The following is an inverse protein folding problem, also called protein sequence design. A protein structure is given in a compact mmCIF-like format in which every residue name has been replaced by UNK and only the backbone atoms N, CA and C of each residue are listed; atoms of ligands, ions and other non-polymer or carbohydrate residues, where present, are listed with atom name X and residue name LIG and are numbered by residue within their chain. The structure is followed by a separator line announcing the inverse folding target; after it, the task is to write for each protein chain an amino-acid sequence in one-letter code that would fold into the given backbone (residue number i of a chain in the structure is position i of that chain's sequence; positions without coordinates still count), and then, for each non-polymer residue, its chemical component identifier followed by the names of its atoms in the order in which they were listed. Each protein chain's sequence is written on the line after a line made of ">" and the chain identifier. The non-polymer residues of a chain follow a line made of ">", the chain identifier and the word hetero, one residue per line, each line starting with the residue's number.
data_IF_042791122249
#
_entry.id   IF_042791122249
#
_cell.length_a   1.000
_cell.length_b   1.000
_cell.length_c   1.000
_cell.angle_alpha   90.00
_cell.angle_beta   90.00
_cell.angle_gamma   90.00
#
_symmetry.space_group_name_H-M   'P 1'
#
loop_
_entity.id
_entity.type
_entity.pdbx_description
1 polymer ?
#
# COMPACT_ATOMS: atom_id res chain seq x y z
N UNK A 1 -14.49 -39.11 -26.90
CA UNK A 1 -15.45 -37.96 -25.77
C UNK A 1 -15.72 -38.88 -23.94
N UNK A 2 -14.99 -38.90 -23.18
CA UNK A 2 -15.07 -39.11 -22.00
C UNK A 2 -13.53 -39.41 -20.81
N UNK A 3 -12.40 -39.58 -21.48
CA UNK A 3 -11.66 -39.92 -20.78
C UNK A 3 -10.40 -38.64 -20.30
N UNK A 4 -10.68 -37.31 -19.98
CA UNK A 4 -10.36 -36.52 -19.33
C UNK A 4 -10.85 -35.36 -18.49
N UNK A 5 -11.69 -36.46 -17.77
CA UNK A 5 -11.60 -35.84 -15.99
C UNK A 5 -11.12 -36.73 -15.14
N UNK A 6 -10.44 -37.58 -14.87
CA UNK A 6 -9.56 -38.03 -13.52
C UNK A 6 -8.38 -37.65 -13.27
N UNK A 7 -8.15 -36.12 -13.41
CA UNK A 7 -6.81 -35.93 -13.04
C UNK A 7 -6.98 -34.40 -12.14
N UNK A 8 -7.66 -34.87 -11.20
CA UNK A 8 -7.64 -33.50 -9.65
C UNK A 8 -8.53 -34.22 -8.78
N UNK A 9 -7.27 -34.85 -7.80
CA UNK A 9 -7.47 -35.18 -6.55
C UNK A 9 -6.45 -35.72 -5.91
N UNK A 10 -5.40 -35.91 -6.20
CA UNK A 10 -4.37 -36.27 -5.44
C UNK A 10 -3.22 -35.35 -4.79
N UNK A 11 -4.01 -34.72 -3.67
CA UNK A 11 -3.23 -33.78 -3.19
C UNK A 11 -2.56 -34.41 -2.23
N UNK A 12 -0.27 -34.85 -2.35
CA UNK A 12 0.24 -35.64 -2.06
C UNK A 12 0.35 -34.91 -1.00
N UNK A 13 -0.04 -35.97 -0.09
CA UNK A 13 0.06 -36.68 1.57
C UNK A 13 1.55 -35.60 1.98
N UNK A 14 1.83 -35.10 2.98
CA UNK A 14 2.76 -33.93 3.79
C UNK A 14 3.24 -35.13 4.56
N UNK A 15 4.08 -35.86 3.92
CA UNK A 15 4.80 -37.52 4.96
C UNK A 15 6.53 -36.84 5.98
N UNK A 16 6.60 -35.03 5.57
CA UNK A 16 7.72 -34.78 6.22
C UNK A 16 7.23 -33.62 7.40
N UNK A 17 7.58 -33.94 8.34
CA UNK A 17 7.85 -33.13 9.38
C UNK A 17 9.19 -32.01 9.76
N UNK A 18 8.94 -30.77 10.13
CA UNK A 18 10.04 -29.84 10.47
C UNK A 18 9.44 -29.22 11.90
N UNK A 19 10.77 -29.63 12.93
CA UNK A 19 10.67 -29.50 13.95
C UNK A 19 11.48 -28.58 14.16
N UNK A 20 11.08 -27.37 15.27
CA UNK A 20 12.07 -26.20 15.47
C UNK A 20 11.67 -25.94 16.95
N UNK A 21 12.70 -25.33 17.23
CA UNK A 21 13.12 -24.86 18.68
C UNK A 21 12.80 -23.51 18.89
N UNK A 22 12.05 -22.74 19.96
CA UNK A 22 11.66 -22.06 19.63
C UNK A 22 11.72 -21.64 21.28
N UNK A 23 12.20 -19.79 21.97
CA UNK A 23 11.60 -19.54 22.93
C UNK A 23 10.46 -19.16 23.17
N UNK A 24 9.84 -18.96 24.41
CA UNK A 24 8.43 -18.75 24.60
C UNK A 24 8.16 -17.55 24.65
N UNK A 25 8.58 -16.29 24.53
CA UNK A 25 8.81 -15.18 23.63
C UNK A 25 8.56 -15.42 22.19
N UNK A 26 9.20 -16.17 21.59
CA UNK A 26 9.47 -16.41 19.61
C UNK A 26 8.15 -17.44 19.61
N UNK A 27 7.37 -18.45 20.38
CA UNK A 27 6.38 -18.67 19.99
C UNK A 27 5.18 -17.02 20.27
N UNK A 28 4.88 -16.63 21.18
CA UNK A 28 4.17 -15.39 20.84
C UNK A 28 3.88 -14.41 20.00
N UNK A 29 5.31 -14.85 19.61
CA UNK A 29 5.46 -13.58 18.19
C UNK A 29 4.59 -14.20 16.92
N UNK A 30 5.18 -15.28 16.85
CA UNK A 30 4.55 -16.20 16.00
C UNK A 30 3.40 -16.48 15.46
N UNK A 31 2.89 -16.54 16.57
CA UNK A 31 1.09 -16.68 17.24
C UNK A 31 0.41 -14.91 16.87
N UNK A 32 0.80 -14.07 17.47
CA UNK A 32 0.50 -12.50 16.98
C UNK A 32 0.78 -12.54 15.20
N UNK A 33 2.10 -12.98 14.51
CA UNK A 33 2.15 -12.75 13.47
C UNK A 33 1.13 -13.43 12.25
N UNK A 34 0.24 -14.90 13.02
CA UNK A 34 -0.21 -15.49 12.10
C UNK A 34 -2.02 -14.79 11.68
N UNK A 35 -1.88 -14.80 10.25
CA UNK A 35 -2.60 -14.12 10.13
C UNK A 35 -3.97 -15.03 9.97
N UNK A 36 -3.98 -16.40 10.40
CA UNK A 36 -4.25 -17.44 10.27
C UNK A 36 -4.92 -18.26 12.15
N UNK A 37 -5.99 -18.67 12.18
CA UNK A 37 -5.85 -19.52 13.36
C UNK A 37 -4.81 -20.61 13.16
N UNK A 38 -4.42 -21.54 12.46
CA UNK A 38 -3.27 -22.30 12.27
C UNK A 38 -1.89 -22.04 11.86
N UNK A 39 -1.05 -21.73 12.57
CA UNK A 39 0.35 -21.40 12.87
C UNK A 39 1.22 -22.43 11.83
N UNK A 40 0.61 -23.62 11.57
CA UNK A 40 1.59 -24.26 10.86
C UNK A 40 0.69 -24.01 9.44
N UNK A 41 -0.42 -23.77 9.25
CA UNK A 41 -0.68 -23.36 7.94
C UNK A 41 0.15 -22.05 6.98
N UNK A 42 0.00 -20.54 8.16
CA UNK A 42 0.44 -19.72 8.34
C UNK A 42 2.04 -19.91 7.79
N UNK A 43 2.65 -20.60 8.47
CA UNK A 43 4.54 -20.51 8.58
C UNK A 43 4.47 -21.33 7.06
N UNK A 44 3.45 -22.22 6.40
CA UNK A 44 3.72 -22.88 5.23
C UNK A 44 3.73 -22.23 4.36
N UNK A 45 2.59 -21.27 4.11
CA UNK A 45 2.04 -20.16 3.48
C UNK A 45 3.55 -18.93 3.30
N UNK A 46 3.96 -18.71 4.27
CA UNK A 46 4.77 -17.72 4.53
C UNK A 46 6.37 -17.95 3.65
N UNK A 47 6.84 -19.46 4.48
CA UNK A 47 8.11 -19.56 4.18
C UNK A 47 7.78 -20.31 2.53
N UNK A 48 7.15 -20.55 2.33
CA UNK A 48 6.72 -20.98 0.52
C UNK A 48 6.55 -20.18 -0.54
N UNK A 49 5.83 -18.49 -0.42
CA UNK A 49 5.99 -18.19 -0.98
C UNK A 49 6.92 -17.22 -0.77
N UNK A 50 7.80 -17.42 -0.73
CA UNK A 50 9.23 -16.43 -0.86
C UNK A 50 10.03 -15.66 0.59
N UNK A 51 9.03 -15.80 1.35
CA UNK A 51 9.00 -14.89 2.88
C UNK A 51 8.89 -13.84 2.62
N UNK A 52 9.35 -12.54 3.48
CA UNK A 52 9.09 -11.11 3.02
C UNK A 52 9.94 -10.78 1.90
N UNK A 53 10.91 -12.03 1.12
CA UNK A 53 10.71 -11.36 -0.03
C UNK A 53 9.89 -11.54 -1.33
N UNK A 54 9.20 -11.67 -1.15
CA UNK A 54 7.78 -11.42 -1.96
C UNK A 54 6.76 -10.26 -1.56
N UNK A 55 6.70 -10.01 -0.17
CA UNK A 55 6.59 -8.71 0.70
C UNK A 55 7.31 -7.44 -0.26
N UNK A 56 9.00 -7.90 0.04
CA UNK A 56 9.92 -6.44 -0.53
C UNK A 56 9.41 -6.86 -2.41
N UNK A 57 8.98 -7.75 -2.38
CA UNK A 57 8.95 -7.91 -4.24
C UNK A 57 7.32 -7.00 -4.38
N UNK A 58 6.82 -7.02 -3.75
CA UNK A 58 4.83 -6.28 -3.84
C UNK A 58 5.25 -5.12 -3.32
N UNK A 59 6.12 -4.54 -2.90
CA UNK A 59 6.13 -3.10 -1.96
C UNK A 59 7.09 -2.66 -3.41
N UNK A 60 8.04 -3.15 -4.23
CA UNK A 60 8.78 -2.87 -5.73
C UNK A 60 8.13 -2.81 -6.86
N UNK A 61 6.50 -2.98 -6.84
CA UNK A 61 5.66 -2.52 -7.69
C UNK A 61 5.43 -1.24 -7.40
N UNK A 62 6.53 -0.47 -8.03
CA UNK A 62 6.58 0.87 -8.11
C UNK A 62 5.64 1.72 -8.55
N UNK A 63 5.27 2.95 -7.51
CA UNK A 63 3.89 3.30 -8.06
C UNK A 63 4.03 4.35 -9.03
N UNK A 64 3.27 4.19 -9.81
CA UNK A 64 3.19 4.28 -11.23
C UNK A 64 3.40 6.12 -11.71
N UNK A 65 5.18 6.04 -11.83
CA UNK A 65 5.99 6.87 -12.12
C UNK A 65 4.83 8.40 -12.56
N UNK A 66 3.73 8.11 -13.35
CA UNK A 66 3.04 9.77 -13.55
C UNK A 66 2.85 10.17 -12.42
N UNK A 67 1.89 9.30 -11.78
CA UNK A 67 1.55 9.65 -10.05
C UNK A 67 2.07 10.22 -9.17
N UNK A 68 3.28 9.80 -8.87
CA UNK A 68 4.64 10.34 -8.46
C UNK A 68 5.13 11.73 -8.68
N UNK A 69 4.84 11.72 -10.16
CA UNK A 69 5.20 13.05 -11.17
C UNK A 69 4.44 14.11 -10.55
N UNK A 70 3.15 13.58 -10.66
CA UNK A 70 1.91 14.60 -10.39
C UNK A 70 1.81 14.76 -8.58
N UNK A 71 1.88 13.97 -8.05
CA UNK A 71 1.92 14.22 -6.63
C UNK A 71 3.13 15.51 -6.08
N UNK A 72 4.48 15.03 -6.75
CA UNK A 72 5.40 15.96 -6.68
C UNK A 72 5.63 17.50 -7.32
N UNK A 73 4.43 17.47 -8.57
CA UNK A 73 4.40 18.67 -8.35
C UNK A 73 2.91 19.78 -8.15
N UNK A 74 2.19 18.34 -7.09
CA UNK A 74 1.28 19.50 -6.30
C UNK A 74 2.09 20.11 -4.87
N UNK A 75 2.93 19.22 -4.63
CA UNK A 75 3.63 19.31 -3.46
C UNK A 75 4.43 20.68 -3.50
N UNK A 76 5.30 20.83 -4.61
CA UNK A 76 6.12 21.72 -5.48
C UNK A 76 5.67 23.20 -5.25
N UNK A 77 3.93 22.82 -5.68
CA UNK A 77 3.21 24.00 -5.83
C UNK A 77 2.66 24.36 -4.45
N UNK A 78 2.18 23.56 -3.89
CA UNK A 78 2.34 24.04 -2.63
C UNK A 78 3.16 25.18 -1.44
N UNK A 79 4.28 24.17 -1.70
CA UNK A 79 5.84 24.75 -0.78
C UNK A 79 6.17 26.18 -1.32
N UNK A 80 5.94 26.30 -2.73
CA UNK A 80 6.10 27.91 -3.16
C UNK A 80 4.91 28.87 -2.75
N UNK A 81 4.17 28.17 -2.35
CA UNK A 81 2.93 29.33 -1.92
C UNK A 81 3.24 29.61 -0.35
N UNK A 82 3.48 28.60 0.50
CA UNK A 82 4.21 28.55 1.95
C UNK A 82 5.18 29.39 1.88
N UNK A 83 6.26 29.40 1.05
CA UNK A 83 7.37 30.43 0.67
C UNK A 83 6.67 31.75 0.90
N UNK A 84 6.41 31.72 -0.13
CA UNK A 84 5.35 33.25 -0.18
C UNK A 84 4.36 34.06 0.58
N UNK A 85 3.76 33.20 1.37
CA UNK A 85 2.86 33.77 2.01
C UNK A 85 4.35 34.13 3.52
N UNK A 86 5.16 32.35 3.74
CA UNK A 86 6.18 33.09 5.06
C UNK A 86 7.27 34.24 4.09
N UNK A 87 7.23 34.76 3.40
CA UNK A 87 8.20 35.63 2.34
C UNK A 87 7.63 37.10 3.70
N UNK A 88 6.62 37.35 3.82
CA UNK A 88 5.71 38.53 4.33
C UNK A 88 5.90 39.66 3.40
N UNK A 89 6.01 39.59 2.25
CA UNK A 89 6.32 40.24 0.81
C UNK A 89 4.23 40.66 0.35
N UNK A 90 4.13 39.84 0.64
CA UNK A 90 2.24 39.70 0.22
C UNK A 90 1.22 40.34 0.95
N UNK A 91 0.93 41.58 0.50
CA UNK A 91 -0.73 42.32 1.23
C UNK A 91 -1.47 41.54 1.76
N UNK A 92 -2.52 42.26 2.22
CA UNK A 92 -3.65 41.90 2.58
C UNK A 92 -4.42 41.30 1.35
N UNK A 93 -4.37 42.24 0.16
CA UNK A 93 -5.07 42.07 -0.81
C UNK A 93 -5.01 40.28 -1.81
N UNK A 94 -3.13 40.88 -1.82
CA UNK A 94 -2.81 39.72 -2.64
C UNK A 94 -2.86 38.19 -1.90
N UNK A 95 -3.19 38.41 -0.61
CA UNK A 95 -3.31 37.02 0.56
C UNK A 95 -5.19 37.05 0.18
N UNK A 96 -5.92 37.18 -0.40
CA UNK A 96 -7.15 37.23 0.18
C UNK A 96 -7.60 36.60 -2.27
N UNK A 97 -6.64 37.20 -2.63
CA UNK A 97 -6.54 37.17 -4.24
C UNK A 97 -6.27 35.39 -4.58
N UNK A 98 -5.41 35.13 -3.79
CA UNK A 98 -4.80 33.41 -3.37
C UNK A 98 -6.06 32.68 -2.92
N UNK A 99 -6.41 33.14 -1.60
CA UNK A 99 -7.76 32.44 -0.76
C UNK A 99 -8.19 31.83 -1.74
N UNK A 100 -9.17 33.08 -2.67
CA UNK A 100 -10.37 33.04 -3.69
C UNK A 100 -9.91 32.11 -4.77
N UNK A 101 -8.74 31.91 -5.14
CA UNK A 101 -8.16 30.94 -6.04
C UNK A 101 -7.91 29.62 -5.55
N UNK A 102 -7.53 29.35 -4.71
CA UNK A 102 -7.37 28.20 -3.70
C UNK A 102 -9.15 27.63 -3.37
N UNK A 103 -9.94 28.17 -2.92
CA UNK A 103 -10.74 27.99 -2.44
C UNK A 103 -11.78 27.80 -3.98
N UNK A 104 -11.58 28.30 -5.23
CA UNK A 104 -11.72 27.97 -6.78
C UNK A 104 -11.19 26.59 -6.88
N UNK A 105 -9.89 26.73 -6.99
CA UNK A 105 -9.67 24.82 -7.30
C UNK A 105 -10.45 23.60 -6.12
N UNK A 106 -10.11 23.86 -5.20
CA UNK A 106 -11.32 22.98 -4.03
C UNK A 106 -12.43 23.10 -4.92
N UNK A 107 -12.92 23.52 -5.19
CA UNK A 107 -14.64 23.67 -5.83
C UNK A 107 -14.37 22.44 -7.18
N UNK A 108 -13.65 22.80 -7.53
CA UNK A 108 -13.48 22.62 -8.99
C UNK A 108 -12.89 20.48 -9.47
N UNK A 109 -12.41 20.68 -7.83
CA UNK A 109 -11.85 19.45 -7.62
C UNK A 109 -12.72 18.57 -6.75
N UNK A 110 -13.57 19.27 -6.14
CA UNK A 110 -14.87 18.67 -5.34
C UNK A 110 -15.84 18.03 -6.62
N UNK A 111 -16.18 18.71 -7.43
CA UNK A 111 -17.01 18.83 -8.77
C UNK A 111 -16.33 17.23 -9.76
N UNK A 112 -15.14 17.64 -9.77
CA UNK A 112 -14.58 16.60 -10.62
C UNK A 112 -14.66 14.94 -10.03
N UNK A 113 -14.38 15.51 -8.73
CA UNK A 113 -14.60 14.00 -7.36
C UNK A 113 -16.05 13.50 -7.77
N UNK A 114 -16.68 14.27 -7.82
CA UNK A 114 -18.38 14.22 -7.33
C UNK A 114 -18.82 13.09 -9.14
N UNK A 115 -18.58 13.83 -10.24
CA UNK A 115 -18.55 13.96 -11.44
C UNK A 115 -18.22 12.24 -12.07
N UNK A 116 -17.05 11.93 -10.93
CA UNK A 116 -16.71 10.25 -11.60
C UNK A 116 -16.97 9.36 -10.00
N UNK A 117 -18.31 9.41 -9.67
CA UNK A 117 -19.28 8.77 -9.01
C UNK A 117 -20.38 8.34 -9.79
#
# INVERSE_FOLDING_TARGET
>A
MSEEAAKYGESSKRNRSIKIRVSDEELEILRMHSTRSELARWMREFCLSGGQQDFIKQAKSAPNPELLRGLSGIGNNLNQLARRVNSGEWGALDKVQIIAALAGVERALTDLRNSQK
#
